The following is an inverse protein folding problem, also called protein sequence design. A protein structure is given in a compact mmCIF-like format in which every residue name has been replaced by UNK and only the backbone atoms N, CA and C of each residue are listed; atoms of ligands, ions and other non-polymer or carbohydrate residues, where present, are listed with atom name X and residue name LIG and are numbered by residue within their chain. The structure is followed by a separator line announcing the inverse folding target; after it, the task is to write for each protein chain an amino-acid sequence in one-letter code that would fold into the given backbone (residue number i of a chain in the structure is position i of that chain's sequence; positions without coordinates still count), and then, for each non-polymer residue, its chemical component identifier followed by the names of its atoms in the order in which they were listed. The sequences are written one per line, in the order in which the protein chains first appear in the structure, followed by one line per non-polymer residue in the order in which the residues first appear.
data_IF_466762870985
#
_entry.id   IF_466762870985
#
_cell.length_a   1.000
_cell.length_b   1.000
_cell.length_c   1.000
_cell.angle_alpha   90.00
_cell.angle_beta   90.00
_cell.angle_gamma   90.00
#
_symmetry.space_group_name_H-M   'P 1'
#
loop_
_entity.id
_entity.type
_entity.pdbx_description
1 polymer ?
#
# COMPACT_ATOMS: atom_id res chain seq x y z
N UNK A 1 17.56 11.87 -8.21
CA UNK A 1 17.11 11.03 -9.07
C UNK A 1 17.69 9.64 -7.87
N UNK A 2 18.97 9.60 -7.68
CA UNK A 2 18.52 8.69 -6.49
C UNK A 2 18.51 8.21 -5.29
N UNK A 3 18.48 9.59 -4.78
CA UNK A 3 17.75 9.53 -3.71
C UNK A 3 16.28 9.25 -3.66
N UNK A 4 16.02 10.22 -4.37
CA UNK A 4 14.11 9.62 -5.16
C UNK A 4 14.05 8.06 -5.07
N UNK A 5 14.86 7.19 -5.48
CA UNK A 5 14.92 5.58 -5.99
C UNK A 5 15.02 5.24 -4.86
N UNK A 6 16.02 5.42 -3.76
CA UNK A 6 16.35 4.77 -2.09
C UNK A 6 15.29 5.08 -1.44
N UNK A 7 14.34 5.92 -0.89
CA UNK A 7 13.04 6.18 -0.65
C UNK A 7 11.85 5.82 -0.87
N UNK A 8 11.86 5.23 -2.11
CA UNK A 8 10.92 4.42 -3.18
C UNK A 8 11.03 2.92 -2.98
N UNK A 9 12.22 2.38 -2.74
CA UNK A 9 12.52 1.05 -2.21
C UNK A 9 12.46 0.93 -1.30
N UNK A 10 13.16 2.04 0.02
CA UNK A 10 12.81 1.57 1.32
C UNK A 10 11.56 1.50 1.61
N UNK A 11 10.75 2.25 1.07
CA UNK A 11 8.88 2.24 1.63
C UNK A 11 7.98 1.28 0.88
N UNK A 12 8.71 0.27 -0.35
CA UNK A 12 8.06 -0.50 -0.76
C UNK A 12 8.24 -1.91 -0.01
N UNK A 13 9.98 -1.84 0.86
CA UNK A 13 10.26 -3.21 1.49
C UNK A 13 9.88 -2.90 2.76
N UNK A 14 10.16 -1.76 3.48
CA UNK A 14 8.94 -1.82 4.58
C UNK A 14 7.50 -2.10 4.54
N UNK A 15 6.87 -1.83 3.47
CA UNK A 15 5.25 -2.24 3.52
C UNK A 15 5.32 -4.10 3.24
N UNK A 16 6.00 -4.58 2.21
CA UNK A 16 6.10 -5.70 2.00
C UNK A 16 6.01 -6.69 3.31
N UNK A 17 7.55 -6.24 4.24
CA UNK A 17 7.77 -6.67 5.37
C UNK A 17 7.03 -7.01 6.44
N UNK A 18 6.13 -5.46 6.44
CA UNK A 18 4.74 -5.47 7.37
C UNK A 18 3.81 -6.49 6.81
N UNK A 19 3.19 -6.58 5.83
CA UNK A 19 2.51 -8.00 4.78
C UNK A 19 2.53 -9.32 5.30
N UNK A 20 4.25 -9.34 5.05
CA UNK A 20 4.90 -10.98 5.17
C UNK A 20 4.60 -10.87 6.71
N UNK A 21 4.85 -9.89 7.50
CA UNK A 21 4.56 -10.34 9.10
C UNK A 21 3.21 -10.26 9.25
N UNK A 22 2.39 -9.98 8.92
CA UNK A 22 1.04 -9.67 9.06
C UNK A 22 0.34 -11.28 8.58
N UNK A 23 0.59 -11.80 7.68
CA UNK A 23 0.38 -13.19 6.92
C UNK A 23 0.99 -14.38 7.57
N UNK A 24 2.38 -13.75 9.05
CA UNK A 24 3.20 -14.84 9.52
C UNK A 24 2.10 -14.92 10.65
N UNK A 25 1.76 -14.12 11.42
CA UNK A 25 1.32 -13.89 12.49
C UNK A 25 -0.55 -14.42 12.09
N UNK A 26 -1.22 -14.35 11.47
CA UNK A 26 -2.28 -14.42 10.88
C UNK A 26 -2.31 -16.33 10.97
N UNK A 27 -1.19 -17.02 9.95
CA UNK A 27 -1.29 -18.23 9.99
C UNK A 27 -0.38 -19.18 10.75
N UNK A 28 -0.01 -18.40 12.39
CA UNK A 28 0.24 -18.67 13.39
C UNK A 28 -0.80 -18.66 14.24
N UNK A 29 -1.95 -18.06 14.43
CA UNK A 29 -3.13 -18.03 14.74
C UNK A 29 -4.27 -18.97 14.62
N UNK A 30 -4.28 -18.96 13.22
CA UNK A 30 -5.35 -19.87 12.36
C UNK A 30 -5.17 -21.53 12.15
N UNK A 31 -3.66 -21.89 12.56
CA UNK A 31 -3.27 -23.25 12.57
C UNK A 31 -4.21 -24.05 11.31
N UNK A 32 -2.84 -24.49 10.37
CA UNK A 32 -2.75 -25.90 10.20
C UNK A 32 -3.34 -26.48 9.30
N UNK A 33 -4.30 -25.98 8.05
CA UNK A 33 -4.24 -26.77 7.00
C UNK A 33 -4.05 -26.31 5.62
N UNK A 34 -3.83 -27.22 5.04
CA UNK A 34 -2.71 -26.70 3.62
C UNK A 34 -3.64 -26.09 2.66
N UNK A 35 -5.05 -26.09 2.69
CA UNK A 35 -5.78 -25.80 1.67
C UNK A 35 -6.83 -24.92 2.92
N UNK A 36 -6.24 -23.95 4.02
CA UNK A 36 -6.32 -22.61 4.60
C UNK A 36 -5.03 -21.99 4.52
N UNK A 37 -3.97 -22.77 4.29
CA UNK A 37 -3.03 -21.66 3.90
C UNK A 37 -2.91 -20.90 2.70
N UNK A 38 -3.43 -21.03 1.47
CA UNK A 38 -4.14 -20.94 0.39
C UNK A 38 -4.87 -19.82 0.19
N UNK A 39 -6.08 -20.46 0.86
CA UNK A 39 -7.21 -18.97 0.91
C UNK A 39 -6.60 -17.93 1.71
N UNK A 40 -6.01 -18.20 2.82
CA UNK A 40 -5.09 -16.94 3.85
C UNK A 40 -4.96 -16.09 2.73
N UNK A 41 -3.99 -16.73 2.01
CA UNK A 41 -2.96 -16.29 1.07
C UNK A 41 -3.43 -15.20 0.40
N UNK A 42 -4.73 -16.30 -0.53
CA UNK A 42 -5.70 -15.36 -1.53
C UNK A 42 -6.32 -13.91 -0.66
N UNK A 43 -6.36 -14.14 0.47
CA UNK A 43 -7.38 -13.20 1.11
C UNK A 43 -6.37 -12.09 1.64
N UNK A 44 -5.18 -12.02 1.81
CA UNK A 44 -4.16 -11.28 1.90
C UNK A 44 -3.91 -9.97 0.85
N UNK A 45 -3.76 -11.41 0.15
CA UNK A 45 -3.49 -10.79 -1.61
C UNK A 45 -4.85 -9.77 -1.98
N UNK A 46 -5.60 -10.18 -1.49
CA UNK A 46 -7.16 -9.84 -2.51
C UNK A 46 -7.02 -8.35 -1.65
N UNK A 47 -7.13 -8.05 -0.04
CA UNK A 47 -6.94 -7.44 0.61
C UNK A 47 -5.86 -6.16 0.10
N UNK A 48 -5.13 -6.78 0.21
CA UNK A 48 -3.62 -5.98 -0.45
C UNK A 48 -4.15 -4.61 -1.37
N UNK A 49 -4.66 -5.71 -2.87
CA UNK A 49 -5.25 -5.46 -4.02
C UNK A 49 -6.75 -4.50 -3.72
N UNK A 50 -6.93 -4.67 -2.73
CA UNK A 50 -8.63 -3.88 -2.47
C UNK A 50 -9.58 -4.42 -3.88
N UNK A 51 -9.57 -5.65 -3.62
CA UNK A 51 -10.18 -6.60 -5.16
C UNK A 51 -11.66 -6.80 -4.38
N UNK A 52 -11.46 -6.83 -3.29
CA UNK A 52 -12.80 -7.04 -2.65
C UNK A 52 -13.77 -8.66 -3.01
N UNK A 53 -12.64 -9.70 -3.51
CA UNK A 53 -12.76 -11.12 -3.52
C UNK A 53 -12.39 -11.80 -2.08
N UNK A 54 -13.52 -12.67 -1.78
CA UNK A 54 -13.38 -13.51 -0.89
C UNK A 54 -13.24 -14.46 -0.59
N UNK A 55 -12.58 -15.78 -0.30
CA UNK A 55 -12.69 -17.61 -0.64
C UNK A 55 -13.83 -17.92 0.62
N UNK A 56 -14.47 -17.27 1.54
CA UNK A 56 -15.07 -17.36 2.73
C UNK A 56 -14.65 -17.24 3.55
N UNK A 57 -13.46 -17.12 4.25
CA UNK A 57 -12.57 -17.89 5.02
C UNK A 57 -12.53 -16.53 5.84
N UNK A 58 -12.79 -15.45 6.45
CA UNK A 58 -13.00 -14.35 6.16
C UNK A 58 -13.89 -14.02 7.79
N UNK A 59 -15.39 -15.01 7.40
CA UNK A 59 -15.79 -15.15 8.58
C UNK A 59 -15.91 -15.88 9.46
N UNK A 60 -14.73 -16.55 8.87
CA UNK A 60 -14.12 -17.90 10.08
C UNK A 60 -12.93 -17.52 10.93
N UNK A 61 -12.35 -16.60 10.38
CA UNK A 61 -11.03 -15.72 11.58
C UNK A 61 -11.84 -15.21 12.57
N UNK A 62 -10.77 -15.51 13.61
CA UNK A 62 -10.36 -14.71 14.74
C UNK A 62 -10.59 -13.55 15.06
N UNK A 63 -11.40 -12.48 15.88
CA UNK A 63 -11.42 -11.29 15.68
C UNK A 63 -10.42 -10.33 15.23
N UNK A 64 -9.12 -11.05 15.91
CA UNK A 64 -8.20 -11.05 16.05
C UNK A 64 -7.48 -10.75 14.34
N UNK A 65 -8.02 -11.39 13.95
CA UNK A 65 -7.46 -12.26 12.15
C UNK A 65 -8.53 -10.75 11.37
N UNK A 66 -9.81 -10.31 11.81
CA UNK A 66 -10.36 -9.88 10.86
C UNK A 66 -9.94 -8.21 11.15
N UNK A 67 -9.38 -8.19 12.27
CA UNK A 67 -8.19 -6.83 12.75
C UNK A 67 -7.43 -6.59 11.33
N UNK A 68 -6.67 -7.50 11.30
CA UNK A 68 -5.10 -7.58 10.89
C UNK A 68 -5.44 -7.51 9.31
N UNK A 69 -6.94 -8.51 8.56
CA UNK A 69 -7.27 -7.57 7.17
C UNK A 69 -7.89 -6.54 7.27
N UNK A 70 -8.19 -5.89 8.14
CA UNK A 70 -9.06 -4.42 7.55
C UNK A 70 -7.46 -3.47 7.70
N UNK A 71 -6.23 -3.59 8.64
CA UNK A 71 -5.47 -3.04 8.25
C UNK A 71 -4.58 -3.16 7.33
N UNK A 72 -5.02 -4.69 6.67
CA UNK A 72 -4.25 -4.82 5.23
C UNK A 72 -4.46 -4.32 3.97
N UNK A 73 -6.07 -3.77 4.41
CA UNK A 73 -7.03 -3.30 2.85
C UNK A 73 -6.50 -1.70 3.11
N UNK A 74 -6.24 -1.12 4.38
CA UNK A 74 -6.18 0.36 4.60
C UNK A 74 -4.45 0.55 3.70
N UNK A 75 -3.71 -0.63 4.22
CA UNK A 75 -2.42 -0.32 3.69
C UNK A 75 -2.15 -0.52 2.49
N UNK A 76 -3.15 -1.28 1.69
CA UNK A 76 -3.29 -1.57 0.34
C UNK A 76 -3.30 0.11 -0.43
N UNK A 77 -4.31 0.47 -0.13
CA UNK A 77 -4.83 1.56 -0.52
C UNK A 77 -3.36 2.63 -0.31
N UNK A 78 -2.87 3.06 1.04
CA UNK A 78 -1.92 3.93 1.14
C UNK A 78 -0.88 3.42 -0.02
N UNK A 79 -0.40 2.21 0.21
CA UNK A 79 1.04 2.02 -0.72
C UNK A 79 1.13 2.62 -1.89
N UNK A 80 -0.04 3.00 -2.31
CA UNK A 80 -0.02 3.59 -4.13
C UNK A 80 0.04 4.88 -3.79
N UNK A 81 -0.92 5.46 -2.52
CA UNK A 81 -0.71 7.09 -1.95
C UNK A 81 1.07 7.90 -1.58
N UNK A 82 1.48 6.48 -1.16
CA UNK A 82 2.68 7.01 -0.90
C UNK A 82 3.51 6.91 -1.96
N UNK A 83 3.61 6.06 -2.88
CA UNK A 83 3.95 6.10 -4.10
C UNK A 83 3.99 7.18 -4.72
N UNK A 84 2.85 7.52 -4.83
CA UNK A 84 2.12 8.31 -5.88
C UNK A 84 2.61 10.00 -5.71
N UNK A 85 2.30 10.43 -4.19
CA UNK A 85 3.09 11.86 -3.34
C UNK A 85 4.63 12.30 -3.73
N UNK A 86 5.11 10.51 -3.47
CA UNK A 86 6.52 10.61 -3.06
C UNK A 86 7.58 10.73 -4.42
N UNK A 87 6.73 10.53 -5.66
CA UNK A 87 7.77 10.88 -6.62
C UNK A 87 7.27 12.51 -7.47
N UNK A 88 6.27 13.44 -6.91
CA UNK A 88 6.25 14.50 -7.23
C UNK A 88 7.58 15.07 -6.75
N UNK A 89 7.90 14.98 -5.72
CA UNK A 89 9.10 16.09 -6.05
C UNK A 89 10.38 16.07 -7.02
N UNK A 90 9.97 16.48 -7.81
CA UNK A 90 10.86 17.35 -8.65
C UNK A 90 10.22 18.12 -9.80
N UNK A 91 9.06 19.60 -9.14
CA UNK A 91 9.50 20.60 -10.20
C UNK A 91 10.40 21.42 -8.48
N UNK A 92 11.65 22.05 -8.98
CA UNK A 92 12.02 23.02 -7.78
C UNK A 92 10.72 23.92 -8.07
N UNK A 93 10.57 25.10 -6.94
CA UNK A 93 9.53 26.42 -7.23
C UNK A 93 11.10 26.90 -7.98
N UNK A 94 11.19 26.63 -9.34
CA UNK A 94 11.65 27.72 -10.07
C UNK A 94 10.90 29.11 -9.69
N UNK A 95 12.19 29.86 -9.20
CA UNK A 95 11.29 31.41 -8.94
C UNK A 95 10.51 31.99 -10.33
N UNK A 96 9.36 31.50 -10.15
CA UNK A 96 8.64 31.82 -11.42
C UNK A 96 8.72 33.66 -11.59
N UNK A 97 10.09 34.08 -12.21
CA UNK A 97 9.96 35.67 -12.87
C UNK A 97 8.61 35.82 -13.98
N UNK A 98 7.82 35.93 -13.72
CA UNK A 98 6.63 36.29 -14.59
C UNK A 98 7.41 37.41 -15.38
N UNK A 99 7.60 37.47 -16.45
CA UNK A 99 7.97 38.76 -17.78
C UNK A 99 6.93 39.35 -17.50
N UNK A 100 6.51 40.62 -17.24
CA UNK A 100 5.58 41.65 -17.59
C UNK A 100 5.20 41.92 -18.46
N UNK A 101 3.99 41.28 -19.18
CA UNK A 101 3.99 41.67 -20.73
C UNK A 101 3.06 42.59 -20.70
N UNK A 102 3.75 43.72 -21.00
CA UNK A 102 2.55 45.55 -21.10
C UNK A 102 2.20 44.38 -22.25
N UNK A 103 0.79 44.86 -21.95
CA UNK A 103 -0.58 44.31 -22.77
C UNK A 103 -0.86 46.25 -23.43
N UNK A 104 -0.20 46.36 -24.34
CA UNK A 104 -0.51 47.24 -25.54
C UNK A 104 -1.76 46.99 -26.06
N UNK A 105 -3.26 47.37 -25.41
CA UNK A 105 -4.66 47.37 -26.16
C UNK A 105 -5.35 48.77 -26.92
N UNK A 106 -4.67 48.47 -28.12
CA UNK A 106 -4.67 49.53 -29.23
C UNK A 106 -6.60 49.44 -30.11
#
# INVERSE_FOLDING_TARGET
LVVSIRFGVLCFVRVIFILCLAFFVLLATEGGGKCRVIGLGYEICSAFGNVGLSVGITQDLSFLGKVIIIFTMFAGRIGLFSMAIFGSRSSRFEEFTRPRQEILVG
#
